data_IF_361270774738
#
_entry.id   IF_361270774738
#
_cell.length_a   1.000
_cell.length_b   1.000
_cell.length_c   1.000
_cell.angle_alpha   90.00
_cell.angle_beta   90.00
_cell.angle_gamma   90.00
#
_symmetry.space_group_name_H-M   'P 1'
#
loop_
_entity.id
_entity.type
_entity.pdbx_description
1 polymer ?
#
# COMPACT_ATOMS: atom_id res chain seq x y z
N UNK A 1 -16.32 -12.19 0.58
CA UNK A 1 -15.74 -12.65 1.55
C UNK A 1 -16.37 -12.76 2.98
N UNK A 2 -15.34 -13.93 3.90
CA UNK A 2 -15.95 -13.16 5.32
C UNK A 2 -15.22 -13.51 5.94
N UNK A 3 -15.04 -12.50 6.56
CA UNK A 3 -13.86 -12.03 7.49
C UNK A 3 -14.24 -12.10 9.14
N UNK A 4 -13.34 -12.51 10.16
CA UNK A 4 -13.14 -12.68 11.08
C UNK A 4 -12.82 -11.27 11.86
N UNK A 5 -13.16 -10.84 12.62
CA UNK A 5 -12.75 -9.84 13.69
C UNK A 5 -13.47 -10.02 15.20
N UNK A 6 -12.45 -10.45 16.18
CA UNK A 6 -12.81 -10.90 17.53
C UNK A 6 -13.75 -11.82 17.53
N UNK A 7 -13.61 -12.90 16.70
CA UNK A 7 -14.49 -14.13 16.41
C UNK A 7 -16.20 -13.96 15.95
N UNK A 8 -16.42 -12.98 15.26
CA UNK A 8 -17.11 -12.41 14.65
C UNK A 8 -16.81 -12.80 12.97
N UNK A 9 -18.19 -12.83 12.32
CA UNK A 9 -17.39 -12.60 10.82
C UNK A 9 -18.46 -11.80 10.14
N UNK A 10 -17.06 -10.86 9.66
CA UNK A 10 -17.94 -9.43 9.08
C UNK A 10 -18.23 -10.01 7.37
N UNK A 11 -19.73 -9.62 7.15
CA UNK A 11 -19.83 -9.67 5.74
C UNK A 11 -19.93 -8.18 5.04
N UNK A 12 -18.82 -8.65 3.56
CA UNK A 12 -18.83 -7.50 3.08
C UNK A 12 -17.47 -7.58 1.83
N UNK A 13 -17.85 -6.68 0.73
CA UNK A 13 -16.54 -6.87 0.01
C UNK A 13 -15.43 -5.97 -0.01
N UNK A 14 -14.11 -6.17 -0.08
CA UNK A 14 -13.34 -4.69 -0.35
C UNK A 14 -13.25 -3.71 -0.83
N UNK A 15 -13.37 -2.59 -0.38
CA UNK A 15 -13.45 -1.66 -1.66
C UNK A 15 -12.50 -1.36 -2.98
N UNK A 16 -11.12 -2.04 -2.16
CA UNK A 16 -9.88 -2.32 -2.90
C UNK A 16 -8.79 -3.60 -2.48
N UNK A 17 -8.41 -4.01 -3.69
CA UNK A 17 -7.72 -5.56 -3.06
C UNK A 17 -6.29 -5.04 -4.67
N UNK A 18 -5.02 -5.05 -3.35
CA UNK A 18 -3.51 -4.72 -4.04
C UNK A 18 -3.37 -6.38 -4.34
N UNK A 19 -2.40 -6.25 -5.42
CA UNK A 19 -1.42 -7.70 -5.46
C UNK A 19 -0.43 -7.57 -5.08
N UNK A 20 0.78 -7.48 -4.77
CA UNK A 20 2.06 -7.43 -5.41
C UNK A 20 2.78 -8.49 -4.90
N UNK A 21 4.25 -8.79 -5.64
CA UNK A 21 5.07 -9.99 -5.56
C UNK A 21 5.91 -9.50 -4.92
N UNK A 22 6.69 -10.59 -3.52
CA UNK A 22 7.90 -9.92 -2.29
C UNK A 22 8.74 -11.39 -3.12
N UNK A 23 10.52 -10.68 -3.00
CA UNK A 23 10.88 -11.77 -3.10
C UNK A 23 11.97 -11.97 -1.84
N UNK A 24 11.67 -13.28 -1.60
CA UNK A 24 12.33 -13.75 -0.08
C UNK A 24 14.25 -14.41 -0.73
N UNK A 25 14.79 -14.04 0.22
CA UNK A 25 16.00 -14.22 -0.29
C UNK A 25 16.60 -15.75 0.93
N UNK A 26 16.05 -16.49 0.95
CA UNK A 26 16.18 -17.78 1.55
C UNK A 26 17.75 -18.58 1.37
N UNK A 27 18.58 -18.56 2.34
CA UNK A 27 19.62 -19.26 3.05
C UNK A 27 20.74 -19.53 3.91
N UNK A 28 20.85 -20.88 4.09
CA UNK A 28 21.91 -21.13 4.94
C UNK A 28 23.10 -20.71 5.27
N UNK A 29 23.45 -20.49 3.94
CA UNK A 29 24.71 -20.08 3.65
C UNK A 29 25.06 -19.20 2.18
N UNK A 30 26.28 -18.42 2.53
CA UNK A 30 26.55 -17.75 1.16
C UNK A 30 26.35 -18.70 -0.36
N UNK A 31 26.53 -19.63 -0.03
CA UNK A 31 26.35 -20.76 -1.12
C UNK A 31 25.66 -21.40 -1.63
N UNK A 32 24.55 -21.37 -0.78
CA UNK A 32 22.94 -21.67 -1.42
C UNK A 32 21.73 -20.33 -0.91
N UNK A 33 22.37 -19.12 -1.29
CA UNK A 33 21.05 -18.64 -1.14
C UNK A 33 20.12 -18.94 -2.16
N UNK A 34 18.81 -19.19 -2.14
CA UNK A 34 17.32 -18.93 -2.78
C UNK A 34 16.87 -17.69 -2.88
N UNK A 35 16.28 -17.45 -4.63
CA UNK A 35 15.26 -16.75 -4.07
C UNK A 35 14.07 -16.86 -4.08
N UNK A 36 13.31 -17.09 -3.21
CA UNK A 36 11.41 -17.48 -3.59
C UNK A 36 10.78 -16.10 -3.68
N UNK A 37 9.39 -16.23 -4.82
CA UNK A 37 8.87 -15.68 -4.86
C UNK A 37 7.38 -15.53 -4.76
N UNK A 38 6.97 -14.75 -3.55
CA UNK A 38 5.95 -14.76 -2.73
C UNK A 38 4.93 -13.93 -3.62
N UNK A 39 3.25 -14.43 -3.56
CA UNK A 39 2.24 -13.41 -4.34
C UNK A 39 1.44 -13.16 -2.82
N UNK A 40 1.55 -11.60 -2.69
CA UNK A 40 0.87 -11.17 -1.64
C UNK A 40 -0.58 -10.56 -2.31
N UNK A 41 -1.68 -10.28 -1.68
CA UNK A 41 -3.10 -9.50 -1.74
C UNK A 41 -3.14 -8.90 -0.40
N UNK A 42 -3.10 -7.32 -0.47
CA UNK A 42 -3.73 -6.55 0.73
C UNK A 42 -5.60 -5.94 0.46
N UNK A 43 -6.57 -7.06 0.78
CA UNK A 43 -7.77 -6.43 0.98
C UNK A 43 -8.10 -5.76 2.11
N UNK A 44 -8.47 -4.22 1.45
CA UNK A 44 -9.00 -2.98 2.22
C UNK A 44 -10.80 -3.39 2.83
N UNK A 45 -10.96 -2.86 3.95
CA UNK A 45 -12.48 -2.94 3.98
C UNK A 45 -12.47 -1.53 5.09
N UNK A 46 -13.50 -0.41 4.17
CA UNK A 46 -14.46 0.21 4.69
C UNK A 46 -15.69 0.38 5.86
N UNK A 47 -15.70 0.42 6.95
CA UNK A 47 -16.93 -0.14 7.71
C UNK A 47 -17.43 1.92 8.07
N UNK A 48 -16.82 2.59 7.40
CA UNK A 48 -17.56 4.21 7.38
C UNK A 48 -16.65 4.84 8.52
N UNK A 49 -17.48 6.20 8.49
CA UNK A 49 -15.90 6.99 8.91
C UNK A 49 -16.20 7.14 10.39
N UNK A 50 -16.55 6.56 11.15
CA UNK A 50 -16.36 6.15 12.23
C UNK A 50 -15.89 4.73 13.28
N UNK A 51 -15.56 3.77 12.32
CA UNK A 51 -14.57 3.23 12.51
C UNK A 51 -13.42 3.00 11.94
N UNK A 52 -12.48 1.97 11.94
CA UNK A 52 -10.83 2.04 11.36
C UNK A 52 -11.01 1.38 10.33
N UNK A 53 -10.44 1.48 9.48
CA UNK A 53 -10.40 0.93 8.05
C UNK A 53 -9.57 -0.89 8.43
N UNK A 54 -9.44 -1.27 7.71
CA UNK A 54 -8.91 -2.64 8.21
C UNK A 54 -8.30 -3.37 6.74
N UNK A 55 -7.23 -3.87 6.43
CA UNK A 55 -6.24 -4.58 5.98
C UNK A 55 -5.75 -5.92 6.16
N UNK A 56 -6.36 -6.59 5.58
CA UNK A 56 -6.48 -8.22 5.03
C UNK A 56 -5.20 -8.47 4.35
N UNK A 57 -4.30 -9.14 5.07
CA UNK A 57 -3.02 -9.53 4.30
C UNK A 57 -2.85 -11.34 3.74
N UNK A 58 -2.83 -11.68 2.82
CA UNK A 58 -2.76 -12.97 2.45
C UNK A 58 -1.62 -13.09 1.51
N UNK A 59 -0.87 -14.48 1.84
CA UNK A 59 -0.12 -14.38 1.12
C UNK A 59 0.16 -15.91 0.61
N UNK A 60 0.39 -16.23 -0.58
CA UNK A 60 -0.14 -17.57 -1.36
C UNK A 60 -1.17 -18.09 -1.03
N UNK A 61 -2.23 -17.23 -0.84
CA UNK A 61 -3.69 -17.57 -0.69
C UNK A 61 -4.12 -17.50 0.47
N UNK A 62 -3.39 -17.91 1.64
CA UNK A 62 -3.78 -17.59 3.01
C UNK A 62 -3.59 -16.00 3.84
N UNK A 63 -4.63 -16.49 4.23
CA UNK A 63 -5.00 -15.13 5.64
C UNK A 63 -3.49 -15.23 6.71
N UNK A 64 -2.38 -13.91 6.82
CA UNK A 64 -1.86 -14.30 7.43
C UNK A 64 -1.34 -13.30 8.69
N UNK A 65 -2.13 -11.56 8.64
CA UNK A 65 -2.69 -10.83 9.05
C UNK A 65 -3.70 -9.69 9.14
N UNK A 66 -4.32 -9.49 9.98
CA UNK A 66 -5.34 -8.47 10.22
C UNK A 66 -4.69 -6.89 10.54
N UNK A 67 -4.47 -5.90 10.12
CA UNK A 67 -3.78 -4.86 10.25
C UNK A 67 -5.75 -3.82 10.71
N UNK A 68 -5.71 -2.81 11.46
CA UNK A 68 -6.13 -1.63 11.69
C UNK A 68 -5.18 -0.80 10.88
N UNK A 69 -6.30 0.17 10.47
CA UNK A 69 -5.44 1.88 9.88
C UNK A 69 -6.24 2.55 10.31
N UNK A 70 -6.07 3.68 10.08
CA UNK A 70 -6.82 5.04 10.45
C UNK A 70 -8.51 4.97 10.26
N UNK A 71 -8.90 6.28 10.52
CA UNK A 71 -10.63 6.06 10.49
C UNK A 71 -11.01 5.99 9.01
N UNK A 72 -12.25 5.25 8.68
CA UNK A 72 -12.98 5.14 7.38
C UNK A 72 -13.17 6.34 6.58
N UNK A 73 -13.88 6.32 5.60
CA UNK A 73 -14.63 7.43 4.98
C UNK A 73 -16.22 7.26 4.81
N UNK A 74 -16.93 7.97 4.55
CA UNK A 74 -18.59 7.92 4.34
C UNK A 74 -18.81 7.54 2.68
N UNK A 75 -17.54 7.53 1.99
CA UNK A 75 -17.52 7.15 0.89
C UNK A 75 -16.27 7.01 -0.13
N UNK A 76 -16.20 5.81 0.12
CA UNK A 76 -14.56 6.37 -1.73
C UNK A 76 -14.27 7.03 -2.56
N UNK A 77 -12.77 8.01 -2.13
CA UNK A 77 -12.86 8.83 -2.82
C UNK A 77 -13.63 10.16 -2.83
N UNK A 78 -14.01 10.34 -1.72
CA UNK A 78 -15.00 11.54 -1.64
C UNK A 78 -14.15 12.08 -0.29
N UNK A 79 -13.41 12.54 0.00
CA UNK A 79 -12.29 13.05 1.06
C UNK A 79 -11.12 13.38 0.16
N UNK A 80 -11.04 13.76 -1.04
CA UNK A 80 -9.06 13.84 -1.20
C UNK A 80 -8.81 15.01 -0.94
N UNK A 81 -7.87 15.33 -0.06
CA UNK A 81 -7.22 16.55 0.13
C UNK A 81 -5.78 16.16 0.05
N UNK A 82 -4.97 16.57 -1.08
CA UNK A 82 -3.97 16.19 -1.38
C UNK A 82 -2.56 16.40 -0.57
N UNK A 83 -3.10 17.48 -0.15
CA UNK A 83 -1.83 18.10 1.06
C UNK A 83 -2.14 16.75 2.48
N UNK A 84 -3.20 16.64 2.60
CA UNK A 84 -2.78 15.35 3.96
C UNK A 84 -2.22 14.36 3.55
N UNK A 85 -2.04 14.08 2.53
CA UNK A 85 -1.84 13.06 2.10
C UNK A 85 0.12 12.38 2.90
N UNK A 86 0.02 12.15 3.72
CA UNK A 86 1.31 12.80 4.85
C UNK A 86 2.26 11.39 4.66
N UNK A 87 3.44 11.42 4.93
CA UNK A 87 4.57 9.99 4.37
C UNK A 87 4.59 9.20 5.71
N UNK A 88 4.39 7.96 5.08
CA UNK A 88 4.02 7.18 5.69
C UNK A 88 2.33 6.12 5.84
N UNK A 89 2.00 7.12 5.11
CA UNK A 89 0.27 6.95 4.73
C UNK A 89 0.37 5.63 3.62
N UNK A 90 -0.37 4.40 4.23
CA UNK A 90 -0.92 3.41 3.73
C UNK A 90 -1.38 3.93 2.07
N UNK A 91 -1.11 3.18 1.31
CA UNK A 91 -1.85 2.88 -0.32
C UNK A 91 -3.14 3.04 -0.13
N UNK A 92 -3.32 1.69 0.56
CA UNK A 92 -4.76 1.61 0.82
C UNK A 92 -5.75 2.85 1.72
N UNK A 93 -4.99 3.69 2.35
CA UNK A 93 -5.77 4.48 2.80
C UNK A 93 -5.95 6.00 2.27
N UNK A 94 -4.90 5.87 1.04
CA UNK A 94 -4.61 7.23 -0.01
C UNK A 94 -6.08 6.43 -0.90
N UNK A 95 -6.31 5.35 -1.34
CA UNK A 95 -7.50 4.97 -1.94
C UNK A 95 -8.64 5.35 -1.38
N UNK A 96 -8.83 4.79 -0.11
CA UNK A 96 -9.89 5.36 0.49
C UNK A 96 -10.43 6.79 0.32
N UNK A 97 -9.66 7.97 0.34
CA UNK A 97 -9.54 9.19 0.56
C UNK A 97 -9.74 9.96 -0.98
N UNK A 98 -8.98 9.38 -1.96
CA UNK A 98 -9.03 9.85 -3.43
C UNK A 98 -8.83 9.00 -3.87
N UNK A 99 -9.53 7.92 -3.93
CA UNK A 99 -9.83 6.27 -5.12
C UNK A 99 -8.95 6.59 -5.56
N UNK A 100 -9.06 5.53 -7.29
CA UNK A 100 -8.10 5.16 -7.84
C UNK A 100 -7.54 6.44 -8.80
N UNK A 101 -6.09 6.31 -8.75
CA UNK A 101 -5.20 7.67 -9.87
C UNK A 101 -6.02 7.05 -11.20
N UNK A 102 -5.11 8.55 -12.02
CA UNK A 102 -5.80 8.55 -13.47
C UNK A 102 -4.71 7.48 -14.35
N UNK A 103 -3.16 7.32 -13.65
CA UNK A 103 -3.05 6.15 -14.35
C UNK A 103 -1.74 5.98 -13.16
N UNK A 104 -0.61 4.92 -13.38
CA UNK A 104 -0.11 4.02 -12.39
C UNK A 104 0.95 3.49 -12.71
N UNK A 105 2.27 3.38 -12.23
CA UNK A 105 3.44 2.12 -12.52
C UNK A 105 3.83 1.91 -11.05
N UNK A 106 4.01 0.53 -11.70
CA UNK A 106 5.25 -0.03 -10.51
C UNK A 106 6.24 -0.47 -11.39
N UNK A 107 7.77 -0.60 -10.53
CA UNK A 107 8.95 -1.36 -10.40
C UNK A 107 9.06 -1.27 -9.24
N UNK A 108 10.33 -2.51 -9.19
CA UNK A 108 11.05 -3.46 -8.29
C UNK A 108 12.36 -2.91 -8.69
N UNK A 109 13.08 -1.42 -7.35
CA UNK A 109 14.41 -1.55 -7.49
C UNK A 109 14.99 -1.72 -6.01
N UNK A 110 16.51 -1.59 -6.30
CA UNK A 110 17.55 -1.75 -5.11
C UNK A 110 16.90 -0.72 -4.19
N UNK A 111 16.95 -0.44 -2.98
CA UNK A 111 17.18 0.69 -1.62
C UNK A 111 18.45 0.36 -0.90
N UNK A 112 18.88 1.00 -0.41
CA UNK A 112 20.22 0.82 0.36
C UNK A 112 19.36 1.57 1.89
N UNK A 113 19.19 0.42 3.03
CA UNK A 113 19.20 0.71 4.24
C UNK A 113 19.93 1.08 4.94
N UNK A 114 21.03 1.98 5.67
CA UNK A 114 21.50 2.43 6.98
C UNK A 114 21.52 1.63 8.28
N UNK A 115 21.47 0.74 9.01
CA UNK A 115 21.15 0.36 10.32
C UNK A 115 22.09 1.62 11.37
N UNK A 116 21.80 1.24 12.80
CA UNK A 116 22.29 2.83 13.63
C UNK A 116 24.12 2.08 13.49
N UNK A 117 24.93 0.98 13.08
CA UNK A 117 25.72 1.38 13.01
C UNK A 117 26.73 1.66 11.96
N UNK A 118 25.74 2.03 10.95
CA UNK A 118 26.17 2.67 9.93
C UNK A 118 26.28 1.58 8.81
N UNK A 119 26.58 0.32 8.99
CA UNK A 119 26.03 -0.86 7.77
C UNK A 119 25.09 -1.09 6.72
N UNK A 120 25.92 -0.83 5.94
CA UNK A 120 24.53 -0.39 4.42
C UNK A 120 23.98 -1.89 4.55
N UNK A 121 22.98 -2.12 4.08
CA UNK A 121 22.34 -2.99 3.64
C UNK A 121 21.18 -2.87 2.14
N UNK A 122 21.39 -3.48 1.44
CA UNK A 122 20.60 -3.64 0.10
C UNK A 122 19.44 -4.45 0.13
N UNK A 123 18.69 -4.28 0.23
CA UNK A 123 17.47 -4.58 0.09
C UNK A 123 16.07 -4.00 -2.11
N UNK A 124 15.24 -5.13 -2.48
CA UNK A 124 14.30 -4.78 -3.06
C UNK A 124 13.46 -4.15 -2.28
N UNK A 125 13.22 -3.27 -3.18
CA UNK A 125 11.51 -2.46 -2.76
C UNK A 125 10.73 -1.93 -3.76
N UNK A 126 9.77 -2.39 -3.38
CA UNK A 126 8.42 -1.94 -4.56
C UNK A 126 8.05 -0.26 -4.52
N UNK A 127 8.39 0.34 -5.64
CA UNK A 127 7.75 1.30 -5.83
C UNK A 127 6.47 1.86 -6.74
N UNK A 128 6.01 2.24 -5.90
CA UNK A 128 4.31 2.63 -6.96
C UNK A 128 4.40 4.11 -7.30
N UNK A 129 4.11 4.60 -8.17
CA UNK A 129 3.75 6.09 -8.82
C UNK A 129 2.71 6.05 -9.51
N UNK A 130 1.67 7.30 -8.56
CA UNK A 130 0.73 7.28 -9.28
C UNK A 130 0.11 8.69 -9.35
N UNK A 131 -0.37 9.30 -10.88
CA UNK A 131 -1.08 10.31 -11.24
C UNK A 131 -2.52 10.64 -10.77
N UNK A 132 -2.50 11.91 -10.06
CA UNK A 132 -4.20 12.12 -9.95
C UNK A 132 -4.18 12.67 -10.62
N UNK A 133 -5.30 13.63 -11.78
CA UNK A 133 -5.87 14.38 -11.98
C UNK A 133 -7.12 15.14 -11.62
N UNK A 134 -6.56 16.28 -10.45
CA UNK A 134 -7.87 17.05 -10.36
C UNK A 134 -8.45 17.72 -11.32
N UNK A 135 -8.48 17.85 -12.26
CA UNK A 135 -9.53 18.32 -12.97
C UNK A 135 -8.51 19.55 -14.31
N UNK A 136 -9.24 20.28 -15.03
CA UNK A 136 -8.64 21.15 -16.16
C UNK A 136 -8.35 22.21 -15.07
N UNK A 137 -7.66 22.98 -15.64
CA UNK A 137 -6.58 24.44 -15.16
C UNK A 137 -5.83 24.13 -13.57
N UNK A 138 -5.95 22.33 -13.36
CA UNK A 138 -4.73 22.40 -11.72
C UNK A 138 -3.89 21.52 -12.37
N UNK A 139 -2.80 21.21 -11.31
CA UNK A 139 -1.65 20.80 -11.77
C UNK A 139 -1.86 19.78 -11.12
N UNK A 140 -1.36 18.08 -11.89
CA UNK A 140 -1.43 16.86 -11.54
C UNK A 140 -0.38 16.55 -10.53
N UNK A 141 -1.38 15.43 -9.66
CA UNK A 141 -0.39 15.35 -8.26
C UNK A 141 0.51 14.00 -8.68
N UNK A 142 1.42 13.94 -8.47
CA UNK A 142 2.27 12.60 -8.48
C UNK A 142 2.36 12.39 -7.00
N UNK A 143 2.04 11.03 -6.49
CA UNK A 143 2.14 10.75 -5.27
C UNK A 143 2.77 8.94 -5.28
N UNK A 144 4.31 9.23 -4.63
CA UNK A 144 4.97 8.09 -4.85
C UNK A 144 4.78 7.15 -4.01
N UNK A 145 4.81 6.00 -4.04
CA UNK A 145 4.70 4.90 -2.53
C UNK A 145 5.94 4.15 -2.44
N UNK A 146 6.44 3.98 -1.72
CA UNK A 146 7.63 2.91 -1.41
C UNK A 146 6.79 1.86 -0.31
N UNK A 147 6.94 0.60 -1.03
CA UNK A 147 6.25 -0.70 -0.04
C UNK A 147 4.69 -0.16 0.62
N UNK A 148 4.34 0.11 -0.11
CA UNK A 148 3.26 0.58 0.06
C UNK A 148 2.73 1.99 0.97
N UNK A 149 3.46 2.60 1.04
CA UNK A 149 3.65 4.14 1.65
C UNK A 149 4.08 4.74 1.12
N UNK A 150 3.14 6.30 1.43
CA UNK A 150 3.83 7.06 0.83
C UNK A 150 5.17 8.13 1.12
N UNK A 151 5.97 8.50 0.09
CA UNK A 151 6.64 8.41 0.59
C UNK A 151 7.22 9.91 -0.13
N UNK A 152 6.47 10.29 -1.36
CA UNK A 152 7.05 11.52 -1.75
C UNK A 152 5.74 11.80 -2.40
N UNK A 153 5.43 13.61 -2.60
CA UNK A 153 4.30 14.28 -3.50
C UNK A 153 4.81 15.20 -3.93
N UNK A 154 4.72 15.25 -5.51
CA UNK A 154 5.26 15.80 -6.55
C UNK A 154 4.05 16.88 -7.16
N UNK A 155 3.95 18.19 -7.67
CA UNK A 155 3.13 18.56 -8.53
C UNK A 155 3.74 18.27 -10.06
N UNK A 156 2.93 18.35 -10.85
CA UNK A 156 3.65 18.05 -12.65
C UNK A 156 2.36 19.24 -13.36
N UNK A 157 3.46 19.52 -13.91
CA UNK A 157 2.56 20.41 -15.10
C UNK A 157 1.85 19.39 -15.75
N UNK A 158 0.79 20.17 -16.33
CA UNK A 158 0.07 19.35 -17.39
C UNK A 158 0.49 19.12 -18.96
#
# INVERSE_FOLDING_TARGET
PALRDGGQILLGEPYWIESYSEWLVVGENQALERRIERQLEAWYYNFGPDRLLHRLLFIDGRLVRDDTLGYGVSKIGGRCNYDTLDRGLSIGEVVARCGLPASQSRRYGLVTLRDDSGLAREREARRDEWIYDPGSGRRLQLIVFVDGRVAERELLDR
#
